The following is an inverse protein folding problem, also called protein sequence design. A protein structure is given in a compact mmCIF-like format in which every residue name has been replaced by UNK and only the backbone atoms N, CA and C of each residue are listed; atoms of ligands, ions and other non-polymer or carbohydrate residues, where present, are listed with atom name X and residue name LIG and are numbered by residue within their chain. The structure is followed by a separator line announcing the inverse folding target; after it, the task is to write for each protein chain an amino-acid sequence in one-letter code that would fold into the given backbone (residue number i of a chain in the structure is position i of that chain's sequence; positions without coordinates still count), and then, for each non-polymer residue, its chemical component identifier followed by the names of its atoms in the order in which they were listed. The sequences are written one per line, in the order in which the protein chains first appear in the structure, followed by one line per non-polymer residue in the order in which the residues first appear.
data_IF_339304334913
#
_entry.id   IF_339304334913
#
_cell.length_a   1.000
_cell.length_b   1.000
_cell.length_c   1.000
_cell.angle_alpha   90.00
_cell.angle_beta   90.00
_cell.angle_gamma   90.00
#
_symmetry.space_group_name_H-M   'P 1'
#
loop_
_entity.id
_entity.type
_entity.pdbx_description
1 polymer ?
#
# COMPACT_ATOMS: atom_id res chain seq x y z
N UNK A 1 48.62 -1.04 -35.93
CA UNK A 1 47.43 -2.24 -36.48
C UNK A 1 46.12 -1.74 -36.92
N UNK A 2 44.91 -3.00 -37.10
CA UNK A 2 44.04 -3.04 -37.49
C UNK A 2 42.79 -3.05 -36.27
N UNK A 3 41.48 -2.28 -36.44
CA UNK A 3 40.88 -2.27 -35.76
C UNK A 3 39.91 -3.49 -36.58
N UNK A 4 38.74 -4.20 -36.00
CA UNK A 4 37.62 -5.15 -36.25
C UNK A 4 36.31 -4.77 -34.88
N UNK A 5 35.23 -4.56 -35.90
CA UNK A 5 34.19 -4.65 -34.54
C UNK A 5 33.18 -5.77 -35.57
N UNK A 6 32.59 -6.39 -34.59
CA UNK A 6 31.49 -7.49 -34.81
C UNK A 6 30.19 -7.32 -33.85
N UNK A 7 29.12 -7.08 -34.72
CA UNK A 7 28.02 -6.31 -33.95
C UNK A 7 26.38 -7.60 -34.43
N UNK A 8 25.43 -7.75 -33.37
CA UNK A 8 24.48 -8.73 -33.44
C UNK A 8 23.47 -7.43 -33.20
N UNK A 9 22.12 -7.61 -33.66
CA UNK A 9 21.16 -7.42 -33.12
C UNK A 9 20.17 -8.36 -32.30
N UNK A 10 19.31 -8.30 -31.06
CA UNK A 10 18.94 -8.86 -30.36
C UNK A 10 17.52 -8.60 -30.81
N UNK A 11 16.70 -9.90 -31.16
CA UNK A 11 15.19 -9.94 -31.15
C UNK A 11 14.84 -10.73 -30.01
N UNK A 12 13.43 -10.89 -30.46
CA UNK A 12 12.82 -11.59 -29.39
C UNK A 12 12.65 -13.20 -29.43
N UNK A 13 13.44 -13.67 -30.46
CA UNK A 13 13.65 -14.99 -30.60
C UNK A 13 14.61 -15.20 -29.72
N UNK A 14 15.61 -14.60 -29.57
CA UNK A 14 16.93 -14.78 -28.87
C UNK A 14 16.23 -15.04 -26.96
N UNK A 15 16.88 -15.91 -26.63
CA UNK A 15 16.55 -16.57 -25.68
C UNK A 15 17.45 -15.43 -24.27
N UNK A 16 16.37 -15.10 -22.88
CA UNK A 16 17.55 -14.34 -22.02
C UNK A 16 18.76 -15.12 -21.67
N UNK A 17 19.37 -14.29 -20.82
CA UNK A 17 20.68 -15.00 -20.49
C UNK A 17 22.24 -14.14 -20.70
N UNK A 18 23.52 -14.70 -20.56
CA UNK A 18 24.97 -13.92 -21.01
C UNK A 18 24.62 -13.84 -22.66
N UNK A 19 25.63 -12.68 -23.12
CA UNK A 19 25.63 -12.77 -24.59
C UNK A 19 26.85 -13.04 -24.15
N UNK A 20 27.30 -14.50 -25.07
CA UNK A 20 28.56 -14.89 -25.49
C UNK A 20 28.94 -14.38 -26.89
N UNK A 21 30.37 -14.69 -26.91
CA UNK A 21 30.73 -14.73 -28.28
C UNK A 21 32.24 -15.47 -28.44
N UNK A 22 32.38 -15.31 -29.78
CA UNK A 22 33.89 -16.34 -29.75
C UNK A 22 34.47 -15.91 -31.02
N UNK A 23 36.01 -15.35 -31.29
CA UNK A 23 36.74 -15.15 -32.32
C UNK A 23 37.87 -15.71 -32.83
N UNK A 24 37.90 -16.33 -33.73
CA UNK A 24 38.46 -17.20 -34.72
C UNK A 24 38.91 -16.03 -35.93
N UNK A 25 39.91 -16.31 -36.24
CA UNK A 25 40.89 -15.79 -37.55
C UNK A 25 41.73 -16.65 -37.81
N UNK A 26 42.68 -15.92 -39.09
CA UNK A 26 43.35 -16.54 -39.51
C UNK A 26 44.12 -15.34 -40.24
N UNK A 27 46.03 -14.82 -40.03
CA UNK A 27 46.51 -14.49 -41.03
C UNK A 27 46.44 -14.40 -42.22
N UNK A 28 47.49 -13.33 -42.97
CA UNK A 28 47.56 -13.12 -44.45
C UNK A 28 48.80 -14.73 -44.80
N UNK A 29 48.85 -15.29 -44.17
CA UNK A 29 50.31 -16.04 -44.32
C UNK A 29 49.17 -17.99 -43.88
N UNK A 30 47.93 -17.70 -43.36
CA UNK A 30 47.38 -18.80 -43.10
C UNK A 30 47.54 -19.28 -41.78
N UNK A 31 48.33 -18.72 -40.87
CA UNK A 31 48.57 -18.81 -39.60
C UNK A 31 47.36 -18.59 -38.48
N UNK A 32 46.56 -19.76 -37.73
CA UNK A 32 45.15 -19.40 -37.01
C UNK A 32 45.26 -18.41 -35.94
N UNK A 33 44.28 -17.82 -35.74
CA UNK A 33 44.00 -17.17 -34.37
C UNK A 33 44.41 -18.23 -33.44
N UNK A 34 44.83 -18.29 -32.26
CA UNK A 34 44.09 -18.42 -30.99
C UNK A 34 42.60 -18.13 -30.65
N UNK A 35 41.36 -19.06 -30.62
CA UNK A 35 40.26 -19.01 -30.53
C UNK A 35 39.85 -17.49 -29.39
N UNK A 36 39.36 -16.68 -29.66
CA UNK A 36 39.04 -15.90 -28.26
C UNK A 36 37.83 -16.07 -27.68
N UNK A 37 37.32 -16.33 -26.46
CA UNK A 37 35.85 -15.85 -25.59
C UNK A 37 35.72 -14.85 -24.27
N UNK A 38 34.89 -14.64 -23.98
CA UNK A 38 34.81 -13.51 -23.11
C UNK A 38 36.22 -14.03 -21.88
N UNK A 39 35.97 -15.38 -21.27
CA UNK A 39 36.64 -15.86 -20.51
C UNK A 39 38.35 -16.05 -21.14
N UNK A 40 38.98 -14.86 -21.96
CA UNK A 40 40.22 -15.19 -22.38
C UNK A 40 41.15 -14.23 -21.77
N UNK A 41 42.62 -14.21 -21.41
CA UNK A 41 43.00 -13.24 -20.86
C UNK A 41 43.28 -11.51 -21.28
N UNK A 42 42.80 -12.09 -22.81
CA UNK A 42 42.99 -10.81 -23.62
C UNK A 42 41.86 -9.69 -23.48
N UNK A 43 40.32 -10.78 -22.82
CA UNK A 43 38.99 -10.37 -22.93
C UNK A 43 38.96 -9.13 -21.89
N UNK A 44 38.90 -8.10 -21.98
CA UNK A 44 38.53 -7.01 -21.19
C UNK A 44 36.39 -7.38 -20.63
N UNK A 45 36.09 -7.83 -20.58
CA UNK A 45 34.39 -7.84 -20.62
C UNK A 45 33.71 -7.73 -19.92
N UNK A 46 32.89 -6.63 -20.13
CA UNK A 46 31.77 -6.21 -18.93
C UNK A 46 30.40 -7.74 -19.42
N UNK A 47 30.23 -8.29 -18.67
CA UNK A 47 29.37 -9.32 -18.73
C UNK A 47 27.87 -8.56 -18.97
N UNK A 48 27.36 -8.29 -20.61
CA UNK A 48 26.45 -8.51 -20.87
C UNK A 48 24.82 -9.56 -20.98
N UNK A 49 24.22 -9.15 -20.20
CA UNK A 49 22.62 -9.96 -20.48
C UNK A 49 21.89 -9.26 -21.27
N UNK A 50 21.51 -10.79 -22.13
CA UNK A 50 20.08 -10.02 -22.75
C UNK A 50 18.75 -10.30 -22.08
N UNK A 51 17.85 -9.33 -21.73
CA UNK A 51 16.81 -9.88 -21.21
C UNK A 51 15.59 -8.76 -21.76
N UNK A 52 14.10 -9.82 -21.87
CA UNK A 52 13.34 -9.25 -22.15
C UNK A 52 11.92 -9.65 -21.72
N UNK A 53 11.92 -10.12 -20.65
CA UNK A 53 11.05 -10.42 -19.64
C UNK A 53 10.64 -8.81 -18.52
N UNK A 54 9.37 -8.97 -18.77
CA UNK A 54 9.07 -7.48 -17.99
C UNK A 54 8.68 -8.00 -16.30
N UNK A 55 9.20 -7.36 -15.30
CA UNK A 55 9.14 -8.00 -14.10
C UNK A 55 8.02 -8.20 -13.81
N UNK A 56 7.21 -9.08 -12.78
CA UNK A 56 6.55 -9.34 -11.66
C UNK A 56 6.19 -9.04 -10.44
N UNK A 57 5.42 -8.12 -10.13
CA UNK A 57 4.98 -8.45 -8.34
C UNK A 57 4.57 -9.81 -7.98
N UNK A 58 5.14 -9.77 -6.29
CA UNK A 58 4.82 -11.11 -6.15
C UNK A 58 4.13 -10.99 -4.96
N UNK A 59 4.11 -9.57 -4.44
CA UNK A 59 3.19 -9.50 -3.44
C UNK A 59 2.35 -8.13 -3.24
N UNK A 60 1.55 -7.67 -3.00
CA UNK A 60 0.72 -5.88 -2.94
C UNK A 60 -0.13 -6.40 -1.83
N UNK A 61 0.09 -5.10 -0.98
CA UNK A 61 -0.50 -5.17 0.37
C UNK A 61 -1.10 -3.18 0.98
N UNK A 62 -1.98 -3.09 1.00
CA UNK A 62 -1.86 -1.42 1.29
C UNK A 62 -3.11 -1.48 2.88
N UNK A 63 -2.33 -0.61 3.87
CA UNK A 63 -3.12 -0.67 4.94
C UNK A 63 -2.91 0.89 5.55
N UNK A 64 -3.38 1.38 6.77
CA UNK A 64 -3.71 2.41 7.24
C UNK A 64 -2.71 2.28 8.23
N UNK A 65 -1.74 3.43 8.95
CA UNK A 65 -1.29 3.94 9.98
C UNK A 65 -2.56 4.21 11.48
N UNK A 66 -3.76 4.21 10.89
CA UNK A 66 -4.81 3.92 11.71
C UNK A 66 -4.87 2.79 12.71
N UNK A 67 -5.51 2.63 14.15
CA UNK A 67 -5.67 1.42 14.51
C UNK A 67 -6.68 0.47 13.84
N UNK A 68 -7.01 0.99 13.47
CA UNK A 68 -8.02 0.15 12.69
C UNK A 68 -7.17 0.34 10.96
N UNK A 69 -6.61 -0.76 10.43
CA UNK A 69 -5.21 -0.43 9.55
C UNK A 69 -6.49 -0.62 7.79
N UNK A 70 -7.68 -1.01 7.67
CA UNK A 70 -8.39 -0.85 6.83
C UNK A 70 -9.16 0.51 6.91
N UNK A 71 -9.19 1.03 7.86
CA UNK A 71 -9.66 2.61 8.23
C UNK A 71 -8.55 3.92 8.22
N UNK A 72 -8.92 5.13 7.34
CA UNK A 72 -7.94 5.98 7.59
C UNK A 72 -8.96 7.80 7.95
N UNK A 73 -8.14 8.43 8.98
CA UNK A 73 -8.48 10.26 8.79
C UNK A 73 -7.95 10.89 8.46
N UNK A 74 -7.82 12.06 8.62
CA UNK A 74 -7.01 13.27 8.11
C UNK A 74 -5.88 13.09 9.63
N UNK A 75 -5.02 13.16 8.80
CA UNK A 75 -3.38 12.82 9.75
C UNK A 75 -2.82 11.60 9.68
N UNK A 76 -3.25 10.68 9.44
CA UNK A 76 -2.76 9.19 8.89
C UNK A 76 -2.48 9.04 7.54
N UNK A 77 -1.51 8.35 7.94
CA UNK A 77 -0.64 7.95 6.39
C UNK A 77 -1.20 6.63 6.09
N UNK A 78 -1.32 6.08 4.76
CA UNK A 78 -1.47 5.35 3.95
C UNK A 78 -0.10 4.38 2.83
N UNK A 79 0.22 3.21 3.41
CA UNK A 79 1.42 2.67 3.00
C UNK A 79 0.33 1.45 2.19
N UNK A 80 1.25 1.48 1.01
CA UNK A 80 1.34 0.40 -0.35
C UNK A 80 2.73 0.14 -0.10
N UNK A 81 2.62 -1.59 0.06
CA UNK A 81 4.12 -2.38 0.19
C UNK A 81 3.82 -3.19 -0.95
N UNK A 82 4.89 -3.91 -1.24
CA UNK A 82 4.76 -4.73 -3.02
C UNK A 82 6.28 -5.33 -2.87
N UNK A 83 6.56 -6.13 -3.29
CA UNK A 83 7.77 -6.84 -3.58
C UNK A 83 7.91 -7.32 -4.95
N UNK A 84 8.93 -7.64 -5.66
CA UNK A 84 9.32 -8.50 -6.87
C UNK A 84 9.90 -9.95 -6.38
N UNK A 85 9.53 -10.44 -7.02
CA UNK A 85 10.39 -12.01 -6.93
C UNK A 85 11.79 -11.80 -6.80
N UNK A 86 12.68 -12.49 -6.00
CA UNK A 86 13.87 -12.25 -5.84
C UNK A 86 14.47 -12.62 -6.71
N UNK A 87 14.46 -14.19 -7.22
CA UNK A 87 14.76 -14.45 -8.42
C UNK A 87 14.47 -13.76 -10.29
N UNK A 88 13.82 -12.79 -9.91
CA UNK A 88 13.39 -11.52 -10.94
C UNK A 88 14.09 -10.55 -11.02
N UNK A 89 15.00 -10.00 -11.77
CA UNK A 89 15.48 -8.90 -11.74
C UNK A 89 14.98 -7.59 -10.72
N UNK A 90 16.35 -7.10 -10.75
CA UNK A 90 15.88 -5.77 -9.78
C UNK A 90 15.16 -4.48 -10.56
N UNK A 91 14.46 -4.19 -9.79
CA UNK A 91 13.20 -3.00 -10.80
C UNK A 91 14.07 -1.59 -10.65
N UNK A 92 13.77 -1.05 -11.45
CA UNK A 92 14.43 0.47 -11.10
C UNK A 92 13.40 1.08 -9.76
N UNK A 93 13.51 2.11 -9.48
CA UNK A 93 12.40 2.68 -8.58
C UNK A 93 11.32 3.07 -9.08
N UNK A 94 9.97 2.31 -8.84
CA UNK A 94 8.94 2.17 -8.83
C UNK A 94 8.12 4.03 -9.13
N UNK A 95 7.36 4.07 -9.71
CA UNK A 95 6.12 5.01 -9.84
C UNK A 95 4.66 4.45 -8.99
N UNK A 96 4.31 5.21 -8.25
CA UNK A 96 3.58 4.64 -6.88
C UNK A 96 2.31 5.99 -7.41
N UNK A 97 1.10 6.10 -7.67
CA UNK A 97 -0.10 6.97 -7.41
C UNK A 97 -1.11 6.38 -6.50
N UNK A 98 -1.70 7.34 -6.06
CA UNK A 98 -2.78 7.01 -5.11
C UNK A 98 -4.24 8.03 -5.41
N UNK A 99 -5.13 7.36 -5.15
CA UNK A 99 -6.75 8.20 -5.09
C UNK A 99 -7.41 7.69 -4.34
N UNK A 100 -7.75 8.60 -3.68
CA UNK A 100 -8.61 9.03 -2.61
C UNK A 100 -10.29 9.51 -2.90
N UNK A 101 -11.09 8.92 -2.55
CA UNK A 101 -12.17 8.98 -3.21
C UNK A 101 -12.40 9.37 -4.80
N UNK A 102 -11.73 9.04 -5.30
CA UNK A 102 -11.60 8.82 -6.74
C UNK A 102 -10.87 10.50 -7.31
N UNK A 103 -10.42 10.73 -6.58
CA UNK A 103 -9.17 11.98 -6.55
C UNK A 103 -7.70 11.92 -6.60
N UNK A 104 -6.95 12.30 -6.97
CA UNK A 104 -5.31 12.41 -7.05
C UNK A 104 -5.03 12.73 -5.42
N UNK A 105 -4.13 11.59 -4.74
CA UNK A 105 -3.32 12.05 -3.20
C UNK A 105 -2.30 12.43 -3.56
N UNK A 106 -1.63 13.61 -3.18
CA UNK A 106 -0.22 14.02 -2.88
C UNK A 106 0.34 14.75 -1.92
N UNK A 107 1.51 14.55 -1.45
CA UNK A 107 2.54 13.98 -2.40
C UNK A 107 2.89 11.99 -2.07
N UNK A 108 3.42 11.50 -2.86
CA UNK A 108 3.71 10.44 -2.46
C UNK A 108 5.22 9.80 -2.26
N UNK A 109 5.81 9.40 -1.01
CA UNK A 109 6.61 9.39 -0.60
C UNK A 109 6.82 7.89 -0.87
N UNK A 110 8.03 7.62 -1.84
CA UNK A 110 8.57 6.18 -2.20
C UNK A 110 9.55 5.89 -0.76
N UNK A 111 10.03 4.42 -0.66
CA UNK A 111 10.95 3.97 0.06
C UNK A 111 11.51 2.61 -0.69
N UNK A 112 12.63 2.67 -1.05
CA UNK A 112 13.44 1.67 -1.28
C UNK A 112 13.56 0.52 -0.54
N UNK A 113 13.97 -0.31 -0.99
CA UNK A 113 14.14 -1.84 -0.04
C UNK A 113 15.09 -1.45 1.07
N UNK A 114 15.22 -2.14 2.21
CA UNK A 114 16.97 -2.13 3.10
C UNK A 114 17.54 -3.25 1.94
N UNK A 115 18.96 -2.79 1.81
CA UNK A 115 20.10 -3.81 1.32
C UNK A 115 20.01 -4.94 1.48
N UNK A 116 19.68 -6.06 0.01
CA UNK A 116 19.20 -7.07 0.25
C UNK A 116 17.74 -7.23 0.29
N UNK A 117 16.84 -6.51 0.53
CA UNK A 117 15.28 -6.80 0.34
C UNK A 117 14.67 -6.26 -0.64
N UNK A 118 13.41 -6.92 -1.12
CA UNK A 118 12.74 -6.57 -1.88
C UNK A 118 11.50 -5.69 -1.89
N UNK A 119 11.20 -5.73 -0.45
CA UNK A 119 10.02 -4.97 -0.37
C UNK A 119 9.82 -3.12 -0.53
N UNK A 120 9.29 -2.93 -1.60
CA UNK A 120 9.05 -1.42 -1.72
C UNK A 120 7.67 -0.81 -0.88
N UNK A 121 8.18 0.65 -0.49
CA UNK A 121 6.87 1.01 0.21
C UNK A 121 6.87 2.49 -0.49
N UNK A 122 5.54 2.67 -0.84
CA UNK A 122 5.16 3.99 -1.44
C UNK A 122 4.11 4.43 -0.17
N UNK A 123 3.98 5.65 -0.18
CA UNK A 123 2.83 6.22 1.00
C UNK A 123 2.65 7.61 0.87
N UNK A 124 1.44 7.35 1.20
CA UNK A 124 0.49 8.85 0.98
C UNK A 124 0.08 9.48 2.44
N UNK A 125 0.19 11.18 2.67
CA UNK A 125 -0.05 11.26 4.30
C UNK A 125 -1.89 12.25 3.40
N UNK A 126 -2.57 11.78 4.48
CA UNK A 126 -4.29 11.66 4.18
C UNK A 126 -4.39 12.60 5.06
N UNK A 127 -4.96 14.16 4.37
CA UNK A 127 -5.42 15.53 5.14
C UNK A 127 -6.62 15.49 4.82
N UNK A 128 -7.18 17.16 5.32
CA UNK A 128 -8.83 17.11 5.57
C UNK A 128 -9.21 17.63 4.40
N UNK A 129 -8.19 17.85 3.54
CA UNK A 129 -8.74 18.73 2.20
C UNK A 129 -8.73 17.00 1.29
N UNK A 130 -8.25 15.90 1.44
CA UNK A 130 -8.73 14.51 0.40
C UNK A 130 -10.35 14.45 0.24
N UNK A 131 -10.50 13.55 -0.15
CA UNK A 131 -11.93 13.73 -0.63
C UNK A 131 -12.00 12.45 0.03
N UNK A 132 -13.06 11.92 1.14
CA UNK A 132 -13.47 10.81 1.57
C UNK A 132 -14.15 9.50 0.74
N UNK A 133 -13.66 8.34 0.91
CA UNK A 133 -13.80 7.54 0.29
C UNK A 133 -12.88 6.04 0.20
N UNK A 134 -12.76 5.10 -0.72
CA UNK A 134 -12.15 3.83 -0.82
C UNK A 134 -10.72 4.69 -1.59
N UNK A 135 -9.25 3.92 -0.93
CA UNK A 135 -7.94 4.43 -1.52
C UNK A 135 -7.65 3.31 -2.32
N UNK A 136 -7.23 3.93 -3.39
CA UNK A 136 -7.05 3.01 -4.75
C UNK A 136 -5.97 3.78 -5.28
N UNK A 137 -4.98 2.49 -6.04
CA UNK A 137 -3.69 2.82 -5.96
C UNK A 137 -3.47 2.36 -7.46
N UNK A 138 -1.59 2.90 -8.40
CA UNK A 138 -1.28 2.24 -9.36
C UNK A 138 0.14 2.19 -9.10
N UNK A 139 0.57 0.66 -10.05
CA UNK A 139 2.16 0.89 -9.67
C UNK A 139 2.82 0.42 -10.94
N UNK A 140 3.44 1.60 -11.54
CA UNK A 140 4.59 0.68 -12.75
C UNK A 140 5.76 1.18 -12.24
N UNK A 141 6.53 0.06 -13.30
CA UNK A 141 7.82 -0.32 -12.71
C UNK A 141 8.28 -0.69 -14.35
N UNK A 142 9.90 -0.21 -14.56
CA UNK A 142 10.70 -1.15 -15.25
C UNK A 142 11.83 -1.90 -14.40
N UNK A 143 12.15 -3.20 -15.28
CA UNK A 143 13.35 -3.43 -14.72
C UNK A 143 14.71 -3.07 -15.32
N UNK A 144 16.09 -3.30 -14.98
CA UNK A 144 17.15 -2.58 -15.52
C UNK A 144 17.30 -2.75 -17.48
N UNK A 145 17.11 -3.72 -17.71
CA UNK A 145 17.05 -4.03 -19.53
C UNK A 145 16.13 -2.81 -19.66
N UNK A 146 15.17 -2.27 -18.56
CA UNK A 146 14.27 -1.28 -19.63
C UNK A 146 12.74 -2.03 -20.15
N UNK A 147 12.11 -3.22 -19.09
CA UNK A 147 11.44 -4.14 -19.97
C UNK A 147 10.19 -3.24 -18.87
N UNK A 148 9.21 -3.09 -19.32
CA UNK A 148 7.89 -2.29 -18.41
C UNK A 148 6.74 -3.54 -18.14
N UNK A 149 6.47 -3.29 -16.67
CA UNK A 149 5.53 -4.26 -16.18
C UNK A 149 4.10 -4.00 -16.71
N UNK A 150 3.51 -4.40 -16.48
CA UNK A 150 1.62 -4.32 -16.71
C UNK A 150 1.28 -3.75 -15.84
N UNK A 151 1.00 -2.79 -15.31
CA UNK A 151 0.69 -1.70 -14.42
C UNK A 151 -0.30 -2.42 -13.68
N UNK A 152 -0.53 -2.34 -12.21
CA UNK A 152 -0.52 -3.03 -10.67
C UNK A 152 -1.41 -2.01 -10.22
N UNK A 153 -3.13 -2.74 -10.04
CA UNK A 153 -4.07 -1.83 -9.42
C UNK A 153 -4.78 -2.63 -8.24
N UNK A 154 -4.41 -3.62 -7.81
CA UNK A 154 -4.88 -4.81 -7.35
C UNK A 154 -4.10 -5.30 -6.32
N UNK A 155 -4.31 -5.63 -4.29
CA UNK A 155 -3.83 -6.32 -3.34
C UNK A 155 -4.06 -7.83 -3.89
N UNK A 156 -3.25 -8.43 -3.41
CA UNK A 156 -2.78 -9.99 -3.41
C UNK A 156 -3.42 -10.53 -1.77
N UNK A 157 -3.46 -9.96 -0.94
CA UNK A 157 -3.94 -10.44 0.25
C UNK A 157 -5.03 -9.82 0.46
N UNK A 158 -6.16 -8.76 -0.82
CA UNK A 158 -7.58 -8.78 0.12
C UNK A 158 -7.54 -7.63 0.73
N UNK A 159 -6.31 -6.72 1.37
CA UNK A 159 -6.52 -5.61 2.17
C UNK A 159 -7.20 -4.35 1.36
N UNK A 160 -7.57 -3.42 2.15
CA UNK A 160 -8.16 -2.40 1.58
C UNK A 160 -8.15 -0.78 2.71
N UNK A 161 -8.56 -0.23 2.04
CA UNK A 161 -8.38 1.23 3.42
C UNK A 161 -9.48 2.35 2.83
N UNK A 162 -10.33 2.74 3.85
CA UNK A 162 -11.27 3.36 3.57
C UNK A 162 -10.83 5.03 4.31
N UNK A 163 -10.74 6.02 3.65
CA UNK A 163 -10.78 7.30 4.28
C UNK A 163 -12.08 8.08 4.40
N UNK A 164 -12.01 8.22 6.12
CA UNK A 164 -13.03 8.85 6.62
C UNK A 164 -12.56 9.90 7.15
N UNK A 165 -13.27 11.09 6.74
CA UNK A 165 -13.21 12.71 7.43
C UNK A 165 -14.50 12.99 8.21
N UNK A 166 -15.50 12.49 8.21
CA UNK A 166 -16.82 12.86 9.08
C UNK A 166 -16.38 12.49 9.91
N UNK A 167 -17.19 13.45 11.33
CA UNK A 167 -17.22 13.74 12.48
C UNK A 167 -18.25 13.48 13.00
N UNK A 168 -18.68 12.27 13.92
CA UNK A 168 -20.27 11.96 14.40
C UNK A 168 -20.67 12.68 14.96
N UNK A 169 -22.07 12.89 14.54
CA UNK A 169 -22.71 13.79 15.54
C UNK A 169 -23.85 12.65 16.43
N UNK A 170 -24.26 13.55 17.45
CA UNK A 170 -25.84 12.61 17.57
C UNK A 170 -26.93 13.33 17.31
N UNK A 171 -27.87 12.53 16.55
CA UNK A 171 -29.21 13.17 15.61
C UNK A 171 -30.10 13.16 16.97
N UNK A 172 -30.17 12.75 17.83
CA UNK A 172 -31.44 12.60 19.37
C UNK A 172 -30.76 12.42 20.53
N UNK A 173 -31.09 12.97 21.87
CA UNK A 173 -30.50 12.56 22.94
C UNK A 173 -31.70 12.70 23.58
N UNK A 174 -32.12 11.38 24.41
CA UNK A 174 -33.34 11.71 25.44
C UNK A 174 -32.94 11.06 26.48
N UNK A 175 -33.96 11.66 27.75
CA UNK A 175 -33.57 11.12 29.22
C UNK A 175 -34.77 11.26 29.57
N UNK A 176 -35.08 9.78 30.19
CA UNK A 176 -36.30 9.26 30.83
C UNK A 176 -35.59 8.27 32.12
N UNK A 177 -36.60 8.40 33.07
CA UNK A 177 -36.95 7.32 34.30
C UNK A 177 -38.11 6.68 34.06
N UNK A 178 -37.12 4.99 34.42
CA UNK A 178 -38.21 4.31 34.86
C UNK A 178 -39.34 4.40 35.92
N UNK A 179 -39.59 5.66 36.65
CA UNK A 179 -40.41 6.22 37.22
C UNK A 179 -42.23 6.12 36.61
N UNK A 180 -43.31 6.30 36.90
CA UNK A 180 -44.43 6.37 36.45
C UNK A 180 -44.35 7.58 35.70
N UNK A 181 -43.99 8.83 36.05
CA UNK A 181 -43.87 9.97 35.71
C UNK A 181 -42.16 9.71 35.44
N UNK A 182 -42.02 9.45 33.56
CA UNK A 182 -40.09 10.04 33.43
C UNK A 182 -39.84 10.91 33.79
N UNK A 183 -40.90 11.72 33.95
CA UNK A 183 -39.52 13.29 34.20
C UNK A 183 -38.99 13.38 35.40
N UNK A 184 -40.00 12.26 36.60
CA UNK A 184 -39.18 12.12 37.53
C UNK A 184 -38.40 10.98 38.27
N UNK A 185 -37.43 11.04 39.18
CA UNK A 185 -37.11 9.63 39.75
C UNK A 185 -36.86 9.65 41.26
N UNK A 186 -37.11 8.84 41.61
CA UNK A 186 -37.00 8.59 43.17
C UNK A 186 -35.59 7.53 44.04
N UNK A 187 -35.47 7.66 45.16
CA UNK A 187 -34.57 6.23 45.21
C UNK A 187 -35.09 4.70 44.57
N UNK A 188 -34.41 4.08 43.61
CA UNK A 188 -34.10 2.71 43.34
C UNK A 188 -34.71 2.90 42.26
N UNK A 189 -35.25 3.79 41.30
CA UNK A 189 -35.46 4.53 40.24
C UNK A 189 -34.24 4.53 39.06
N UNK A 190 -34.40 4.16 37.99
CA UNK A 190 -32.40 4.13 36.96
C UNK A 190 -33.24 5.28 35.94
N UNK A 191 -32.17 6.51 35.56
CA UNK A 191 -32.23 6.97 34.85
C UNK A 191 -31.62 6.72 33.34
N UNK A 192 -32.46 6.88 32.68
CA UNK A 192 -31.59 5.99 31.20
C UNK A 192 -31.57 7.19 30.22
N UNK A 193 -30.42 7.73 29.42
CA UNK A 193 -29.89 8.11 28.55
C UNK A 193 -30.13 7.61 27.14
N UNK A 194 -30.85 7.95 26.53
CA UNK A 194 -30.78 7.19 24.76
C UNK A 194 -30.27 8.34 23.90
N UNK A 195 -29.20 7.95 23.05
CA UNK A 195 -28.69 8.46 21.94
C UNK A 195 -28.72 8.13 20.87
N UNK A 196 -28.88 8.61 19.58
CA UNK A 196 -28.67 8.25 18.40
C UNK A 196 -27.73 8.80 17.65
N UNK A 197 -26.78 8.43 17.10
CA UNK A 197 -25.80 9.11 16.35
C UNK A 197 -25.82 9.10 14.26
N UNK A 198 -25.42 9.82 14.29
CA UNK A 198 -25.32 10.03 12.68
C UNK A 198 -24.13 8.93 11.81
N UNK A 199 -23.37 8.19 12.24
CA UNK A 199 -22.81 6.94 11.78
C UNK A 199 -22.40 5.66 13.28
N UNK A 200 -22.09 5.09 12.72
CA UNK A 200 -21.17 4.27 13.90
C UNK A 200 -20.15 4.34 14.74
N UNK A 201 -20.50 4.63 15.76
CA UNK A 201 -19.47 5.28 16.98
C UNK A 201 -19.09 4.05 17.89
N UNK A 202 -17.95 3.66 18.67
CA UNK A 202 -17.51 3.15 19.62
C UNK A 202 -18.37 3.55 20.90
N UNK A 203 -18.30 2.34 21.52
CA UNK A 203 -19.33 2.96 23.09
C UNK A 203 -18.79 4.10 23.30
N UNK A 204 -20.05 4.95 23.43
CA UNK A 204 -19.41 6.32 24.42
C UNK A 204 -19.64 6.23 26.32
N UNK A 205 -19.00 6.99 26.35
CA UNK A 205 -18.65 7.37 27.99
C UNK A 205 -20.04 8.51 27.90
N UNK A 206 -20.68 7.64 29.75
CA UNK A 206 -21.23 8.80 29.70
C UNK A 206 -21.27 8.71 31.21
N UNK A 207 -21.54 10.38 31.46
CA UNK A 207 -21.58 10.68 33.16
C UNK A 207 -22.78 11.47 33.87
N UNK A 208 -23.01 10.91 34.69
CA UNK A 208 -24.61 11.69 35.32
C UNK A 208 -24.27 12.76 36.56
N UNK A 209 -24.82 13.50 36.50
CA UNK A 209 -25.17 14.23 37.92
C UNK A 209 -26.70 14.66 38.46
N UNK A 210 -26.29 14.72 40.01
CA UNK A 210 -27.79 14.28 40.67
C UNK A 210 -27.32 16.14 41.71
N UNK A 211 -28.55 17.10 41.32
CA UNK A 211 -28.35 18.15 42.31
C UNK A 211 -26.97 19.17 41.98
N UNK A 212 -26.39 18.26 40.90
CA UNK A 212 -25.14 19.27 40.63
C UNK A 212 -23.79 18.86 41.23
N UNK A 213 -23.94 17.74 41.93
CA UNK A 213 -22.73 16.84 42.04
C UNK A 213 -22.63 15.14 41.11
N UNK A 214 -21.59 14.77 40.84
CA UNK A 214 -21.84 13.47 40.33
C UNK A 214 -22.38 12.39 41.19
N UNK A 215 -23.20 11.56 40.43
CA UNK A 215 -24.02 10.73 40.71
C UNK A 215 -23.09 9.82 41.34
N UNK A 216 -23.50 9.71 42.99
CA UNK A 216 -23.61 8.31 43.53
C UNK A 216 -24.03 6.91 43.51
N UNK A 217 -24.26 6.22 42.17
CA UNK A 217 -24.26 5.15 41.84
C UNK A 217 -23.80 4.56 41.67
N UNK A 218 -23.89 3.44 40.89
CA UNK A 218 -22.98 2.45 40.12
C UNK A 218 -22.49 3.10 39.34
N UNK A 219 -21.44 2.66 38.14
CA UNK A 219 -20.80 3.21 37.26
C UNK A 219 -22.28 3.19 36.10
N UNK A 220 -22.07 3.46 35.24
CA UNK A 220 -23.44 3.63 34.48
C UNK A 220 -22.93 2.66 33.16
N UNK A 221 -23.70 1.58 32.93
CA UNK A 221 -23.68 0.83 31.61
C UNK A 221 -24.00 1.05 30.62
N UNK A 222 -23.31 0.91 29.59
CA UNK A 222 -23.75 1.62 27.93
C UNK A 222 -23.73 0.40 27.67
N UNK A 223 -24.88 0.15 26.44
CA UNK A 223 -24.84 -0.75 25.79
C UNK A 223 -25.52 -0.35 24.51
N UNK A 224 -25.31 -1.17 23.28
CA UNK A 224 -25.88 -0.85 22.34
C UNK A 224 -27.56 -1.33 22.30
N UNK A 225 -28.62 -0.08 22.03
CA UNK A 225 -29.85 -0.63 21.57
C UNK A 225 -30.52 -1.31 20.39
N UNK A 226 -30.67 -2.70 20.64
CA UNK A 226 -30.82 -3.61 19.53
C UNK A 226 -31.87 -2.71 18.33
N UNK A 227 -31.46 -2.90 17.11
CA UNK A 227 -32.13 -2.11 16.23
C UNK A 227 -33.59 -2.91 16.31
N UNK A 228 -34.50 -2.14 16.40
CA UNK A 228 -35.97 -3.02 16.26
C UNK A 228 -36.63 -2.50 14.56
N UNK A 229 -35.68 -2.72 13.98
CA UNK A 229 -35.73 -2.56 11.95
C UNK A 229 -35.49 -4.07 11.46
N UNK A 230 -36.83 -5.02 11.98
CA UNK A 230 -36.55 -5.97 11.64
C UNK A 230 -37.29 -5.71 10.04
#
# INVERSE_FOLDING_TARGET
GVSWTCTVFMTDADLDGPIGFTIDGTDLAGNALVQVTPDSPVSSVWDITFDKTAPVLDSVRIVSSNVDNALAKPGDTVDLFFSTNPADDSIDPPECAFMVGGQVAEPVLRVAPADGGTEWKCSVLLTAEDTAGAVSFTIDATDLAGNAMVQVSEVTDGSSVVFDKAVPTLSSVSIASDNDVDTYAMTANTATVAIVASEAITAPTCTFTVGGAAAEGAAPTVAPVADSSG
#
